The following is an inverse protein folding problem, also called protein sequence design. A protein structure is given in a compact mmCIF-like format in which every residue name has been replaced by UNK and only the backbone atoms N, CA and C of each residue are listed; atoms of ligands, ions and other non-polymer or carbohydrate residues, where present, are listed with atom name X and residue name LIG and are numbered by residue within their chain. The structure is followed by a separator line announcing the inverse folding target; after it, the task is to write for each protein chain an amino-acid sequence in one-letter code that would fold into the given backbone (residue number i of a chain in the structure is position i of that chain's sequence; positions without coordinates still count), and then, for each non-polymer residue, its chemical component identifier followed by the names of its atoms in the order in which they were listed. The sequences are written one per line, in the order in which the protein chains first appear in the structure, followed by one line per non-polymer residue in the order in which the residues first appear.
data_IF_599636646810
#
_entry.id   IF_599636646810
#
_cell.length_a   1.000
_cell.length_b   1.000
_cell.length_c   1.000
_cell.angle_alpha   90.00
_cell.angle_beta   90.00
_cell.angle_gamma   90.00
#
_symmetry.space_group_name_H-M   'P 1'
#
loop_
_entity.id
_entity.type
_entity.pdbx_description
1 polymer ?
#
# COMPACT_ATOMS: atom_id res chain seq x y z
N UNK A 1 -19.87 10.86 5.41
CA UNK A 1 -21.33 10.69 6.26
C UNK A 1 -21.07 9.23 6.22
N UNK A 2 -20.67 8.42 7.26
CA UNK A 2 -20.38 7.39 7.18
C UNK A 2 -21.66 6.70 7.53
N UNK A 3 -22.78 5.98 5.72
CA UNK A 3 -23.55 5.41 6.46
C UNK A 3 -23.53 4.31 7.76
N UNK A 4 -24.69 3.82 8.27
CA UNK A 4 -24.72 3.15 8.94
C UNK A 4 -24.44 2.03 8.37
N UNK A 5 -23.49 0.85 8.86
CA UNK A 5 -23.45 -0.36 8.03
C UNK A 5 -24.57 -1.72 8.61
N UNK A 6 -25.21 -2.28 8.04
CA UNK A 6 -26.12 -3.35 8.74
C UNK A 6 -25.45 -4.23 9.74
N UNK A 7 -25.98 -4.38 10.81
CA UNK A 7 -26.06 -5.08 11.95
C UNK A 7 -25.56 -6.98 11.79
N UNK A 8 -24.49 -7.46 12.12
CA UNK A 8 -24.13 -8.86 11.94
C UNK A 8 -24.94 -9.56 12.89
N UNK A 9 -25.45 -10.69 12.55
CA UNK A 9 -26.29 -11.65 13.72
C UNK A 9 -25.00 -12.91 14.31
N UNK A 10 -24.13 -12.54 14.12
CA UNK A 10 -23.24 -13.85 14.79
C UNK A 10 -21.40 -13.47 14.03
N UNK A 11 -20.42 -13.54 14.59
CA UNK A 11 -19.07 -12.83 14.20
C UNK A 11 -18.15 -13.93 14.92
N UNK A 12 -16.95 -14.59 15.12
CA UNK A 12 -16.11 -14.91 15.33
C UNK A 12 -15.64 -14.22 16.42
N UNK A 13 -14.86 -14.61 17.59
CA UNK A 13 -14.53 -13.58 18.32
C UNK A 13 -13.06 -13.55 18.60
N UNK A 14 -12.40 -12.41 18.46
CA UNK A 14 -11.41 -11.70 18.18
C UNK A 14 -11.45 -10.66 19.16
N UNK A 15 -9.38 -10.74 19.43
CA UNK A 15 -9.00 -9.71 19.90
C UNK A 15 -8.50 -8.70 18.94
N UNK A 16 -8.54 -7.01 19.36
CA UNK A 16 -8.10 -6.32 18.33
C UNK A 16 -6.15 -6.53 18.02
N UNK A 17 -5.45 -6.39 17.54
CA UNK A 17 -3.97 -6.68 17.48
C UNK A 17 -3.29 -5.50 17.76
N UNK A 18 -2.53 -5.39 18.71
CA UNK A 18 -2.04 -3.82 19.43
C UNK A 18 -1.01 -3.27 18.19
N UNK A 19 -1.49 -1.73 17.90
CA UNK A 19 -0.24 -0.82 17.73
C UNK A 19 -0.26 -0.77 16.06
N UNK A 20 -1.01 -2.13 14.86
CA UNK A 20 -0.87 -1.77 13.51
C UNK A 20 -2.18 -2.41 12.96
N UNK A 21 -3.33 -2.58 13.54
CA UNK A 21 -4.82 -2.97 12.82
C UNK A 21 -5.64 -1.99 13.05
N UNK A 22 -6.04 -1.29 11.96
CA UNK A 22 -7.51 -0.62 12.19
C UNK A 22 -8.80 -1.32 12.23
N UNK A 23 -9.45 -0.85 13.31
CA UNK A 23 -10.84 -1.33 13.02
C UNK A 23 -12.00 -0.53 13.13
N UNK A 24 -12.62 0.22 11.83
CA UNK A 24 -13.70 0.72 12.18
C UNK A 24 -14.73 0.53 12.28
N UNK A 25 -14.96 -0.91 12.20
CA UNK A 25 -16.55 -1.53 12.40
C UNK A 25 -15.97 -2.36 13.54
N UNK A 26 -16.43 -2.25 14.57
CA UNK A 26 -16.82 -2.74 16.17
C UNK A 26 -18.45 -2.99 16.21
N UNK A 27 -18.41 -4.29 17.14
CA UNK A 27 -19.75 -4.25 18.11
C UNK A 27 -19.01 -4.25 19.24
N UNK A 28 -20.05 -2.80 20.74
CA UNK A 28 -20.08 -2.66 21.44
C UNK A 28 -20.31 -4.00 22.37
N UNK A 29 -19.72 -4.09 23.09
CA UNK A 29 -20.00 -5.15 24.35
C UNK A 29 -20.16 -4.14 25.89
N UNK A 30 -20.20 -4.83 26.74
CA UNK A 30 -19.96 -4.79 27.87
C UNK A 30 -18.72 -5.05 28.51
N UNK A 31 -17.63 -5.80 27.93
CA UNK A 31 -16.23 -6.02 27.98
C UNK A 31 -15.47 -5.50 27.39
N UNK A 32 -16.00 -4.59 26.15
CA UNK A 32 -14.60 -3.76 25.21
C UNK A 32 -15.91 -3.59 23.59
N UNK A 33 -14.48 -3.95 22.42
CA UNK A 33 -15.08 -3.61 21.25
C UNK A 33 -14.62 -4.72 20.62
N UNK A 34 -15.52 -5.94 20.07
CA UNK A 34 -15.30 -6.79 19.25
C UNK A 34 -15.15 -6.51 17.61
N UNK A 35 -13.84 -6.34 17.07
CA UNK A 35 -13.49 -6.33 15.79
C UNK A 35 -14.17 -7.15 14.87
N UNK A 36 -15.40 -6.33 13.86
CA UNK A 36 -16.14 -6.82 13.06
C UNK A 36 -15.13 -6.52 11.62
N UNK A 37 -14.73 -5.99 10.94
CA UNK A 37 -14.01 -5.44 10.38
C UNK A 37 -12.79 -4.65 10.80
N UNK A 38 -11.59 -5.24 9.83
CA UNK A 38 -10.42 -4.47 10.25
C UNK A 38 -9.29 -4.20 9.15
N UNK A 39 -8.43 -3.73 8.92
CA UNK A 39 -7.84 -3.86 8.19
C UNK A 39 -5.94 -3.01 8.71
N UNK A 40 -4.60 -3.87 8.00
CA UNK A 40 -3.85 -3.36 8.16
C UNK A 40 -2.92 -3.17 7.03
N UNK A 41 -1.89 -2.63 7.02
CA UNK A 41 -0.74 -3.16 6.02
C UNK A 41 0.95 -3.50 6.92
N UNK A 42 0.59 -4.70 6.20
CA UNK A 42 1.84 -5.36 6.65
C UNK A 42 2.74 -5.86 5.35
N UNK A 43 4.23 -4.98 5.70
CA UNK A 43 5.30 -4.78 5.05
C UNK A 43 4.87 -4.25 3.38
N UNK A 44 5.03 -4.76 1.92
CA UNK A 44 4.47 -3.94 0.84
C UNK A 44 2.94 -4.36 0.78
N UNK A 45 2.77 -5.60 1.50
CA UNK A 45 1.13 -6.09 1.54
C UNK A 45 -0.24 -5.43 1.96
N UNK A 46 -1.06 -5.72 1.64
CA UNK A 46 -1.96 -4.92 2.79
C UNK A 46 -3.23 -6.34 3.34
N UNK A 47 -3.56 -6.11 4.22
CA UNK A 47 -4.88 -7.29 4.47
C UNK A 47 -6.29 -6.72 5.02
N UNK A 48 -7.41 -7.28 5.10
CA UNK A 48 -8.44 -7.12 5.35
C UNK A 48 -8.93 -8.68 6.19
N UNK A 49 -9.62 -8.61 7.48
CA UNK A 49 -10.38 -9.20 7.93
C UNK A 49 -11.81 -9.09 8.31
N UNK A 50 -12.44 -9.91 7.94
CA UNK A 50 -13.95 -10.00 8.37
C UNK A 50 -14.67 -10.79 8.94
N UNK A 51 -14.84 -10.61 10.41
CA UNK A 51 -15.06 -11.92 11.33
C UNK A 51 -16.43 -12.12 11.07
N UNK A 52 -17.05 -11.92 10.58
CA UNK A 52 -18.80 -12.62 10.41
C UNK A 52 -18.77 -13.28 8.96
N UNK A 53 -19.61 -13.17 8.48
CA UNK A 53 -19.68 -14.04 7.11
C UNK A 53 -20.56 -13.27 5.93
N UNK A 54 -20.44 -13.61 4.76
CA UNK A 54 -21.09 -12.30 4.03
C UNK A 54 -22.48 -13.19 2.79
N UNK A 55 -22.82 -14.62 3.95
CA UNK A 55 -23.91 -15.79 3.83
C UNK A 55 -24.75 -15.61 4.59
N UNK A 56 -26.20 -16.12 4.21
CA UNK A 56 -27.81 -16.04 4.76
C UNK A 56 -27.20 -16.61 6.38
N UNK A 57 -26.01 -16.83 7.03
CA UNK A 57 -25.98 -17.41 8.33
C UNK A 57 -25.86 -16.07 9.57
N UNK A 58 -24.89 -15.38 8.85
CA UNK A 58 -24.56 -14.14 10.11
C UNK A 58 -24.62 -12.88 9.18
N UNK A 59 -24.32 -13.10 8.10
CA UNK A 59 -23.98 -11.44 7.38
C UNK A 59 -25.66 -10.94 6.12
N UNK A 60 -26.72 -11.55 6.67
CA UNK A 60 -27.72 -11.78 5.64
C UNK A 60 -28.59 -10.57 5.12
N UNK A 61 -28.21 -9.59 6.23
CA UNK A 61 -28.59 -8.23 6.49
C UNK A 61 -27.43 -7.81 5.45
N UNK A 62 -26.40 -8.13 5.35
CA UNK A 62 -25.32 -7.42 4.61
C UNK A 62 -25.12 -7.43 2.96
N UNK A 63 -25.54 -8.98 3.14
CA UNK A 63 -26.02 -9.53 1.21
C UNK A 63 -27.13 -8.61 0.48
N UNK A 64 -27.96 -8.51 1.35
CA UNK A 64 -29.33 -7.32 1.40
C UNK A 64 -29.43 -5.91 1.41
N UNK A 65 -27.82 -5.51 1.51
CA UNK A 65 -27.64 -4.17 1.71
C UNK A 65 -27.14 -3.49 0.04
N UNK A 66 -27.48 -2.26 0.08
CA UNK A 66 -27.37 -1.41 -1.11
C UNK A 66 -26.31 -1.27 -1.37
N UNK A 67 -25.71 -1.07 -0.78
CA UNK A 67 -23.90 -0.70 -0.52
C UNK A 67 -23.34 -1.86 -0.76
N UNK A 68 -23.23 -2.83 -0.25
CA UNK A 68 -22.98 -4.23 -0.28
C UNK A 68 -21.56 -4.17 -1.13
N UNK A 69 -22.01 -4.40 -2.83
CA UNK A 69 -20.87 -4.32 -4.15
C UNK A 69 -20.19 -2.89 -3.92
N UNK A 70 -20.13 -1.96 -3.28
CA UNK A 70 -19.66 -0.51 -3.49
C UNK A 70 -18.52 -0.79 -2.15
N UNK A 71 -19.11 -1.27 -1.43
CA UNK A 71 -18.10 -1.54 -0.14
C UNK A 71 -17.13 -2.47 -0.22
N UNK A 72 -17.42 -3.53 -0.76
CA UNK A 72 -16.47 -5.04 -1.19
C UNK A 72 -15.67 -4.17 -2.02
N UNK A 73 -16.04 -3.93 -3.17
CA UNK A 73 -15.27 -3.52 -4.40
C UNK A 73 -14.15 -2.15 -3.79
N UNK A 74 -14.59 -1.65 -2.57
CA UNK A 74 -13.96 -0.46 -2.48
C UNK A 74 -12.63 -1.11 -1.51
N UNK A 75 -13.28 -2.15 -0.64
CA UNK A 75 -12.36 -3.19 0.55
C UNK A 75 -11.29 -4.03 -0.44
N UNK A 76 -11.60 -4.48 -1.44
CA UNK A 76 -10.75 -5.24 -2.29
C UNK A 76 -9.67 -4.51 -3.51
N UNK A 77 -10.25 -3.34 -3.79
CA UNK A 77 -9.17 -2.80 -5.10
C UNK A 77 -8.45 -1.95 -3.58
N UNK A 78 -8.62 -1.91 -2.39
CA UNK A 78 -7.50 -1.60 -1.51
C UNK A 78 -6.68 -2.36 -1.14
N UNK A 79 -6.97 -3.53 -0.34
CA UNK A 79 -6.20 -4.81 -0.66
C UNK A 79 -5.28 -5.16 -2.14
N UNK A 80 -5.79 -5.14 -3.23
CA UNK A 80 -5.17 -4.85 -4.40
C UNK A 80 -3.81 -4.34 -4.04
N UNK A 81 -2.55 -4.85 -4.74
CA UNK A 81 -1.53 -4.05 -5.09
C UNK A 81 -2.25 -3.05 -6.39
N UNK A 82 -1.62 -1.78 -5.75
CA UNK A 82 -1.73 -0.93 -7.24
C UNK A 82 -0.72 -1.45 -7.91
N UNK A 83 -1.44 -2.08 -9.35
CA UNK A 83 -0.78 -2.18 -10.62
C UNK A 83 -0.27 -0.82 -10.99
N UNK A 84 1.29 -1.63 -10.91
CA UNK A 84 2.38 -0.17 -11.26
C UNK A 84 1.82 -0.04 -12.71
N UNK A 85 1.85 0.98 -13.36
CA UNK A 85 1.74 1.58 -14.84
C UNK A 85 2.12 0.98 -15.45
N UNK A 86 1.67 0.13 -16.52
CA UNK A 86 2.96 -1.19 -17.04
C UNK A 86 3.78 -0.44 -17.34
N UNK A 87 4.13 0.60 -17.90
CA UNK A 87 5.36 1.08 -18.03
C UNK A 87 6.08 2.29 -16.98
N UNK A 88 6.02 1.23 -16.11
CA UNK A 88 7.06 1.84 -14.77
C UNK A 88 7.76 1.01 -14.11
N UNK A 89 8.91 0.83 -14.08
CA UNK A 89 9.53 -0.76 -13.60
C UNK A 89 10.37 0.02 -12.62
N UNK A 90 10.70 -0.55 -11.31
CA UNK A 90 11.44 -0.28 -9.81
C UNK A 90 12.09 -1.31 -10.00
N UNK A 91 13.64 -0.90 -10.15
CA UNK A 91 14.92 -2.31 -9.73
C UNK A 91 15.34 -1.77 -8.52
N UNK A 92 15.50 -2.97 -7.80
CA UNK A 92 16.53 -2.52 -6.52
C UNK A 92 17.30 -3.86 -6.60
N UNK A 93 18.89 -3.31 -6.00
CA UNK A 93 19.60 -3.84 -5.76
C UNK A 93 20.01 -2.98 -5.13
N UNK A 94 20.85 -4.47 -4.15
CA UNK A 94 22.10 -4.19 -3.10
C UNK A 94 23.66 -3.97 -3.62
N UNK A 95 23.97 -2.96 -3.11
CA UNK A 95 25.96 -2.78 -3.62
C UNK A 95 26.82 -2.68 -2.19
N UNK A 96 27.20 -3.74 -1.69
CA UNK A 96 27.79 -4.19 -0.12
C UNK A 96 26.69 -2.95 0.97
N UNK A 97 27.19 -2.45 1.59
CA UNK A 97 26.47 -1.43 2.20
C UNK A 97 25.13 -0.50 2.02
N UNK A 98 25.58 -0.38 0.67
CA UNK A 98 24.06 0.58 -0.08
C UNK A 98 23.36 -0.26 -0.87
N UNK A 99 21.92 0.05 -1.16
CA UNK A 99 20.96 -0.11 -1.85
C UNK A 99 20.64 0.84 -2.78
N UNK A 100 20.71 0.77 -3.93
CA UNK A 100 20.49 1.22 -5.26
C UNK A 100 18.55 0.85 -5.50
N UNK A 101 18.50 2.35 -5.84
CA UNK A 101 16.80 1.89 -6.74
C UNK A 101 17.15 2.44 -8.02
N UNK A 102 16.61 2.34 -8.78
CA UNK A 102 16.19 2.10 -10.39
C UNK A 102 15.11 2.83 -10.88
N UNK A 103 14.57 3.90 -11.24
CA UNK A 103 12.92 3.99 -11.89
C UNK A 103 13.09 4.38 -13.33
N UNK A 104 12.48 3.48 -14.09
CA UNK A 104 12.27 3.10 -15.92
C UNK A 104 11.23 3.47 -16.04
N UNK A 105 10.78 4.89 -16.01
CA UNK A 105 9.45 5.43 -16.79
C UNK A 105 9.60 5.97 -17.84
N UNK A 106 8.31 5.15 -18.42
CA UNK A 106 7.55 5.07 -20.03
C UNK A 106 5.74 5.93 -19.33
N UNK A 107 5.72 6.41 -21.32
CA UNK A 107 4.19 7.25 -21.04
C UNK A 107 3.41 5.95 -21.42
N UNK A 108 2.11 5.99 -21.47
CA UNK A 108 1.66 4.75 -22.58
C UNK A 108 2.03 4.74 -24.09
N UNK A 109 2.71 5.48 -24.60
CA UNK A 109 3.33 5.41 -25.72
C UNK A 109 4.58 4.85 -26.13
N UNK A 110 4.90 4.66 -25.08
CA UNK A 110 6.86 4.39 -24.59
C UNK A 110 7.38 5.41 -25.02
N UNK A 111 6.64 6.32 -24.77
CA UNK A 111 7.73 7.86 -24.57
C UNK A 111 8.78 7.63 -23.32
N UNK A 112 10.13 8.08 -23.35
CA UNK A 112 10.72 8.76 -21.91
C UNK A 112 10.28 9.51 -21.14
N UNK A 113 9.65 9.29 -19.87
CA UNK A 113 9.22 10.43 -19.01
C UNK A 113 9.81 11.00 -18.19
N UNK A 114 10.21 12.55 -19.01
CA UNK A 114 11.39 13.29 -18.82
C UNK A 114 10.66 14.38 -17.39
N UNK A 115 11.75 14.69 -16.44
CA UNK A 115 11.38 15.59 -15.31
C UNK A 115 10.57 15.58 -14.56
N UNK A 116 10.17 14.45 -14.35
CA UNK A 116 9.23 14.09 -13.40
C UNK A 116 9.26 14.18 -11.72
N UNK A 117 8.58 14.69 -11.25
CA UNK A 117 8.86 14.78 -9.47
C UNK A 117 8.48 13.81 -9.00
N UNK A 118 9.39 13.51 -8.34
CA UNK A 118 9.51 12.57 -7.64
C UNK A 118 9.90 12.26 -6.14
N UNK A 119 9.47 11.97 -5.08
CA UNK A 119 9.75 11.96 -3.78
C UNK A 119 9.55 10.48 -3.11
N UNK A 120 10.70 9.94 -2.81
CA UNK A 120 10.54 8.78 -1.89
C UNK A 120 10.90 8.84 -0.63
N UNK A 121 10.19 7.70 -0.15
CA UNK A 121 10.63 6.92 1.66
C UNK A 121 11.63 5.89 2.16
N UNK A 122 12.15 5.24 2.42
CA UNK A 122 12.57 4.47 2.69
C UNK A 122 12.24 4.20 4.16
N UNK A 123 11.38 2.72 4.15
CA UNK A 123 11.67 2.36 5.66
C UNK A 123 12.21 1.40 6.20
N UNK A 124 13.24 1.50 6.95
CA UNK A 124 13.99 0.57 7.78
C UNK A 124 13.55 -0.41 7.94
N UNK A 125 14.29 -2.18 8.51
CA UNK A 125 13.37 -2.91 8.79
C UNK A 125 12.46 -2.41 10.42
N UNK A 126 13.52 -1.38 11.34
CA UNK A 126 12.70 -1.04 12.11
C UNK A 126 11.42 0.18 11.99
N UNK A 127 10.88 -0.09 11.02
CA UNK A 127 9.89 1.08 10.61
C UNK A 127 10.74 2.63 10.57
N UNK A 128 11.77 3.03 10.43
CA UNK A 128 12.06 4.27 10.77
C UNK A 128 11.98 4.68 9.15
N UNK A 129 11.50 5.92 8.94
CA UNK A 129 11.25 6.26 7.15
C UNK A 129 12.20 7.70 7.25
N UNK A 130 13.33 7.39 6.34
CA UNK A 130 14.23 8.13 5.94
C UNK A 130 14.02 8.65 4.08
N UNK A 131 13.89 9.78 4.01
CA UNK A 131 14.02 10.27 2.85
C UNK A 131 14.65 9.73 1.64
N UNK A 132 14.53 9.71 0.34
CA UNK A 132 15.33 9.04 -0.30
C UNK A 132 15.32 10.06 -1.91
N UNK A 133 15.87 10.97 -2.03
CA UNK A 133 15.96 11.77 -3.60
C UNK A 133 16.20 10.67 -4.62
N UNK A 134 15.49 10.91 -5.84
CA UNK A 134 15.49 9.88 -6.52
C UNK A 134 15.71 11.41 -7.55
N UNK A 135 17.17 11.24 -8.61
CA UNK A 135 17.99 12.03 -9.66
C UNK A 135 17.79 11.23 -10.88
N UNK A 136 17.28 12.19 -12.33
CA UNK A 136 17.14 11.84 -13.54
C UNK A 136 18.80 11.38 -13.89
N UNK A 137 19.03 10.16 -14.20
CA UNK A 137 20.38 9.75 -14.59
C UNK A 137 20.27 9.65 -16.27
N UNK A 138 19.01 9.65 -16.50
CA UNK A 138 19.15 9.45 -17.96
C UNK A 138 17.29 9.70 -18.98
N UNK A 139 17.14 9.34 -20.29
CA UNK A 139 15.89 9.74 -20.32
C UNK A 139 14.88 8.30 -19.97
N UNK A 140 14.15 9.04 -18.74
CA UNK A 140 12.98 7.94 -18.45
C UNK A 140 13.51 7.21 -17.07
N UNK A 141 14.65 7.43 -16.57
CA UNK A 141 15.34 6.75 -15.95
C UNK A 141 15.75 7.60 -14.48
N UNK A 142 15.67 7.33 -13.85
CA UNK A 142 16.10 7.84 -12.34
C UNK A 142 16.58 7.12 -10.96
N UNK A 143 17.80 7.35 -10.81
CA UNK A 143 18.18 6.59 -9.29
C UNK A 143 18.53 7.52 -8.20
N UNK A 144 18.22 6.49 -7.13
CA UNK A 144 18.80 7.24 -5.74
C UNK A 144 19.16 5.67 -5.14
N UNK A 145 19.91 5.93 -4.18
CA UNK A 145 20.76 5.34 -3.29
C UNK A 145 20.74 5.70 -1.46
N UNK A 146 20.55 4.96 -0.89
CA UNK A 146 21.08 4.42 0.07
C UNK A 146 21.25 3.73 1.12
N UNK A 147 21.95 4.05 2.40
CA UNK A 147 22.33 3.22 3.06
C UNK A 147 21.54 1.95 3.53
N UNK A 148 22.11 0.79 3.73
CA UNK A 148 21.82 -0.24 4.83
C UNK A 148 22.59 -0.62 6.13
N UNK A 149 22.25 -0.31 7.20
CA UNK A 149 22.80 -0.87 8.04
C UNK A 149 22.17 -1.86 8.72
N UNK A 150 21.37 -2.36 9.03
CA UNK A 150 20.44 -3.61 9.78
C UNK A 150 19.94 -4.60 8.42
N UNK A 151 20.45 -6.14 8.47
CA UNK A 151 19.31 -7.40 8.16
C UNK A 151 17.97 -7.01 8.29
N UNK A 152 17.67 -7.23 6.58
CA UNK A 152 15.77 -7.26 6.99
C UNK A 152 15.46 -6.38 5.84
N UNK A 153 14.20 -6.51 5.45
CA UNK A 153 13.58 -6.01 4.37
C UNK A 153 13.40 -4.37 4.40
N UNK A 154 14.39 -3.42 3.87
CA UNK A 154 13.97 -2.15 3.43
C UNK A 154 12.84 -1.80 2.59
N UNK A 155 12.04 -0.64 2.39
CA UNK A 155 10.65 -0.45 2.07
C UNK A 155 10.85 0.73 0.98
N UNK A 156 10.73 0.58 -0.07
CA UNK A 156 11.18 2.25 -1.06
C UNK A 156 9.59 2.00 -1.46
N UNK A 157 8.80 3.16 -0.59
CA UNK A 157 7.70 4.13 -1.42
C UNK A 157 8.08 5.38 -2.54
N UNK A 158 7.67 5.27 -3.67
CA UNK A 158 7.82 6.49 -4.41
C UNK A 158 6.48 7.11 -5.07
N UNK A 159 6.63 8.36 -4.44
CA UNK A 159 5.31 8.89 -4.92
C UNK A 159 5.39 9.71 -6.68
N UNK A 160 5.42 9.96 -7.37
CA UNK A 160 5.43 10.68 -8.33
C UNK A 160 4.72 11.59 -9.41
N UNK A 161 4.63 12.65 -9.75
CA UNK A 161 4.09 13.74 -10.55
C UNK A 161 4.34 13.56 -11.82
N UNK A 162 3.82 13.46 -12.83
CA UNK A 162 4.07 13.72 -14.05
C UNK A 162 3.86 14.72 -14.40
N UNK A 163 4.50 15.87 -15.38
CA UNK A 163 3.65 17.30 -15.90
C UNK A 163 2.77 17.24 -17.13
N UNK A 164 1.70 17.14 -17.55
CA UNK A 164 0.73 17.26 -18.45
C UNK A 164 1.42 17.56 -19.58
N UNK A 165 1.60 16.78 -20.60
CA UNK A 165 1.72 17.49 -22.20
C UNK A 165 0.81 18.43 -22.65
N UNK A 166 -0.17 18.37 -22.10
CA UNK A 166 -1.55 19.14 -22.99
C UNK A 166 -2.54 20.31 -21.93
N UNK A 167 -1.35 20.46 -20.75
CA UNK A 167 -2.06 21.52 -19.96
C UNK A 167 -3.24 21.16 -18.91
N UNK A 168 -3.51 19.85 -18.96
CA UNK A 168 -4.22 19.40 -17.84
C UNK A 168 -3.70 19.38 -16.77
N UNK A 169 -4.23 18.28 -15.43
CA UNK A 169 -3.91 17.91 -14.23
C UNK A 169 -2.44 16.94 -14.32
N UNK A 170 -1.75 17.29 -13.52
CA UNK A 170 -0.48 16.04 -13.40
C UNK A 170 -1.02 15.10 -12.90
N UNK A 171 -0.76 13.84 -13.92
CA UNK A 171 -1.16 12.53 -13.31
C UNK A 171 -0.03 12.12 -12.04
N UNK A 172 -0.67 11.80 -11.43
CA UNK A 172 0.18 11.15 -9.57
C UNK A 172 -0.07 9.78 -10.01
N UNK A 173 0.98 9.40 -9.13
CA UNK A 173 1.01 7.78 -8.58
C UNK A 173 1.70 7.75 -7.38
N UNK A 174 1.86 6.38 -6.82
CA UNK A 174 2.88 5.36 -6.25
C UNK A 174 3.41 4.29 -7.13
N UNK A 175 4.46 4.06 -6.18
CA UNK A 175 5.22 3.10 -6.54
C UNK A 175 5.85 2.38 -5.24
N UNK A 176 5.88 1.30 -5.65
CA UNK A 176 6.51 0.78 -4.17
C UNK A 176 7.46 -0.77 -4.63
N UNK A 177 8.83 -0.68 -3.92
CA UNK A 177 9.50 -1.86 -4.25
C UNK A 177 10.47 -2.00 -2.76
N UNK A 178 10.86 -3.13 -2.52
CA UNK A 178 11.73 -3.70 -1.86
C UNK A 178 13.22 -4.31 -1.86
N UNK A 179 14.25 -3.93 -1.00
CA UNK A 179 15.57 -4.82 -0.65
C UNK A 179 15.28 -5.40 -0.11
N UNK A 180 16.11 -6.87 -0.12
CA UNK A 180 16.35 -7.27 1.29
C UNK A 180 17.72 -7.87 1.51
N UNK A 181 18.19 -7.24 2.69
CA UNK A 181 19.76 -7.86 3.06
C UNK A 181 19.54 -8.50 3.85
N UNK A 182 20.29 -9.38 3.57
CA UNK A 182 20.23 -10.44 4.18
C UNK A 182 21.53 -10.70 5.74
N UNK A 183 21.05 -11.50 6.41
CA UNK A 183 21.83 -11.84 7.52
C UNK A 183 23.13 -11.79 7.76
N UNK A 184 23.99 -11.35 8.06
CA UNK A 184 25.56 -11.70 8.23
C UNK A 184 25.47 -13.38 8.54
N UNK A 185 26.09 -13.85 7.64
CA UNK A 185 26.55 -15.40 8.74
C UNK A 185 27.90 -15.14 9.53
#
# INVERSE_FOLDING_TARGET
VAGAVPQVSGYVLTAQRDGLAQTPIVNATSDGNDPIYAYWNYGLGKSIAFTSDITGRWGSAWASWDEFKKFWSQSIRWVMRPSSPSNMIVNTRQDGDMAVVELEALDADASFMNFMQTEAVVLDPASNATPLSLQQTGPGKYRGEFRTSDAGAYLVNISYATPSSTGGEPTRGNLQAAVSVPYSR
#
